data_IF_187103259930
#
_entry.id   IF_187103259930
#
_cell.length_a   1.000
_cell.length_b   1.000
_cell.length_c   1.000
_cell.angle_alpha   90.00
_cell.angle_beta   90.00
_cell.angle_gamma   90.00
#
_symmetry.space_group_name_H-M   'P 1'
#
loop_
_entity.id
_entity.type
_entity.pdbx_description
1 polymer ?
#
# COMPACT_ATOMS: atom_id res chain seq x y z
N UNK A 1 5.15 17.37 24.99
CA UNK A 1 3.26 17.71 25.19
C UNK A 1 2.69 17.29 24.44
N UNK A 2 2.58 17.63 23.19
CA UNK A 2 1.45 17.94 22.19
C UNK A 2 1.37 16.42 21.82
N UNK A 3 2.45 15.40 21.44
CA UNK A 3 2.38 13.84 20.90
C UNK A 3 1.31 12.96 22.06
N UNK A 4 1.33 13.39 23.10
CA UNK A 4 1.19 13.08 24.30
C UNK A 4 -0.28 12.72 24.66
N UNK A 5 -1.30 13.96 23.79
CA UNK A 5 -2.61 13.98 23.97
C UNK A 5 -3.29 13.53 22.51
N UNK A 6 -2.28 13.76 21.24
CA UNK A 6 -2.56 12.94 20.43
C UNK A 6 -2.43 10.78 20.67
N UNK A 7 -1.59 10.63 21.26
CA UNK A 7 -1.82 9.48 21.59
C UNK A 7 -2.51 8.70 22.41
N UNK A 8 -3.20 9.73 23.42
CA UNK A 8 -4.40 9.26 24.49
C UNK A 8 -5.32 9.09 23.49
N UNK A 9 -6.13 10.41 22.87
CA UNK A 9 -7.03 10.44 21.31
C UNK A 9 -6.93 8.93 20.81
N UNK A 10 -5.94 8.65 20.29
CA UNK A 10 -5.55 7.55 19.34
C UNK A 10 -6.29 5.86 19.79
N UNK A 11 -5.58 6.21 21.20
CA UNK A 11 -5.88 4.71 22.00
C UNK A 11 -7.41 5.05 22.34
N UNK A 12 -7.86 5.88 22.98
CA UNK A 12 -8.99 5.83 22.62
C UNK A 12 -10.29 5.56 21.45
N UNK A 13 -9.79 6.16 20.50
CA UNK A 13 -10.57 5.86 19.10
C UNK A 13 -10.29 3.85 18.82
N UNK A 14 -8.95 3.81 18.99
CA UNK A 14 -9.27 1.73 19.17
C UNK A 14 -9.78 1.43 19.95
N UNK A 15 -9.96 1.69 21.35
CA UNK A 15 -10.63 1.56 22.60
C UNK A 15 -12.60 1.37 22.16
N UNK A 16 -12.84 2.75 21.79
CA UNK A 16 -14.47 2.73 21.06
C UNK A 16 -14.78 2.24 20.14
N UNK A 17 -13.88 1.79 19.31
CA UNK A 17 -14.54 1.02 17.85
C UNK A 17 -14.13 -0.84 17.91
N UNK A 18 -13.71 -0.92 19.33
CA UNK A 18 -13.24 -2.49 19.87
C UNK A 18 -14.23 -3.68 19.29
N UNK A 19 -14.03 -4.76 18.22
CA UNK A 19 -15.36 -5.19 17.72
C UNK A 19 -15.01 -6.76 19.24
N UNK A 20 -16.25 -6.74 19.40
CA UNK A 20 -16.65 -7.54 20.61
C UNK A 20 -16.11 -8.82 20.72
N UNK A 21 -15.96 -9.51 19.70
CA UNK A 21 -15.97 -11.54 19.44
C UNK A 21 -15.17 -11.29 18.51
N UNK A 22 -14.48 -10.58 18.06
CA UNK A 22 -13.22 -11.04 17.05
C UNK A 22 -12.25 -9.73 17.11
N UNK A 23 -11.23 -10.13 16.73
CA UNK A 23 -9.68 -9.40 16.79
C UNK A 23 -10.11 -8.60 15.60
N UNK A 24 -9.31 -7.13 15.81
CA UNK A 24 -9.29 -6.02 14.51
C UNK A 24 -8.38 -7.00 13.53
N UNK A 25 -8.63 -6.22 12.45
CA UNK A 25 -7.70 -6.43 11.14
C UNK A 25 -6.00 -5.55 11.74
N UNK A 26 -5.38 -6.02 11.54
CA UNK A 26 -4.28 -4.37 11.55
C UNK A 26 -3.50 -4.60 10.66
N UNK A 27 -3.78 -3.76 9.50
CA UNK A 27 -2.79 -3.81 8.31
C UNK A 27 -1.53 -3.40 8.12
N UNK A 28 -0.88 -4.01 8.67
CA UNK A 28 0.84 -4.13 8.92
C UNK A 28 1.51 -4.02 7.50
N UNK A 29 2.33 -2.68 6.89
CA UNK A 29 3.28 -2.92 5.92
C UNK A 29 4.60 -3.02 6.20
N UNK A 30 4.81 -2.53 7.58
CA UNK A 30 6.34 -2.78 7.56
C UNK A 30 7.31 -1.07 7.77
N UNK A 31 6.14 -0.26 7.65
CA UNK A 31 7.09 1.14 7.19
C UNK A 31 6.36 1.78 8.73
N UNK A 32 6.90 3.20 8.96
CA UNK A 32 6.86 3.71 10.40
C UNK A 32 5.29 3.92 10.74
N UNK A 33 4.31 4.43 9.80
CA UNK A 33 3.14 4.73 10.24
C UNK A 33 2.52 3.06 10.80
N UNK A 34 2.46 1.86 9.70
CA UNK A 34 2.28 0.70 10.77
C UNK A 34 2.89 0.46 12.20
N UNK A 35 4.11 0.53 12.08
CA UNK A 35 4.56 0.26 13.05
C UNK A 35 3.82 1.40 14.90
N UNK A 36 3.74 2.40 14.27
CA UNK A 36 2.58 3.73 15.02
C UNK A 36 1.51 3.05 15.59
N UNK A 37 0.48 2.43 14.38
CA UNK A 37 -0.54 1.96 15.18
C UNK A 37 -0.37 0.43 15.42
N UNK A 38 0.68 -0.35 15.28
CA UNK A 38 0.54 -1.62 16.20
C UNK A 38 1.17 -1.50 17.08
N UNK A 39 2.29 -0.49 17.75
CA UNK A 39 2.53 0.12 19.03
C UNK A 39 1.28 0.37 19.94
N UNK A 40 0.57 1.24 19.16
CA UNK A 40 -0.45 1.75 19.79
C UNK A 40 -2.21 0.95 20.05
N UNK A 41 -1.96 0.21 19.36
CA UNK A 41 -3.22 -1.50 19.61
C UNK A 41 -2.31 -1.94 20.76
N UNK A 42 -1.18 -2.37 20.80
CA UNK A 42 -0.77 -2.87 21.74
C UNK A 42 -1.07 -1.86 23.14
N UNK A 43 -0.68 -0.70 23.09
CA UNK A 43 -0.63 0.51 24.86
C UNK A 43 -2.26 0.05 24.95
N UNK A 44 -2.70 0.38 23.62
CA UNK A 44 -4.76 0.40 24.06
C UNK A 44 -5.27 -0.94 25.02
N UNK A 45 -4.48 -1.62 24.83
CA UNK A 45 -4.88 -2.80 25.53
C UNK A 45 -6.06 -3.59 24.87
N UNK A 46 -6.40 -3.44 23.15
CA UNK A 46 -7.51 -3.66 22.23
C UNK A 46 -6.50 -5.10 21.54
N UNK A 47 -7.92 -6.56 21.35
CA UNK A 47 -7.79 -7.20 20.44
C UNK A 47 -7.37 -7.04 19.23
N UNK A 48 -5.73 -7.55 18.91
CA UNK A 48 -5.87 -7.36 17.27
C UNK A 48 -5.20 -8.44 16.37
N UNK A 49 -5.27 -8.65 14.97
CA UNK A 49 -4.06 -9.21 14.60
C UNK A 49 -3.42 -8.18 14.06
N UNK A 50 -2.03 -8.03 14.15
CA UNK A 50 -1.50 -7.44 12.89
C UNK A 50 -0.95 -8.62 11.69
N UNK A 51 -1.12 -8.11 10.38
CA UNK A 51 -1.69 -8.52 9.06
C UNK A 51 -0.45 -8.30 7.89
N UNK A 52 -0.14 -8.75 6.97
CA UNK A 52 1.19 -7.78 6.08
C UNK A 52 0.01 -8.84 4.78
N UNK A 53 0.01 -7.89 4.17
CA UNK A 53 -0.17 -8.68 2.51
C UNK A 53 1.35 -8.39 1.30
N UNK A 54 1.60 -9.46 1.48
CA UNK A 54 3.04 -9.64 0.29
C UNK A 54 3.01 -9.29 -0.78
N UNK A 55 3.42 -8.22 -1.44
CA UNK A 55 3.31 -7.45 -2.86
C UNK A 55 4.33 -8.22 -3.57
N UNK A 56 4.83 -9.19 -3.09
CA UNK A 56 6.24 -10.11 -4.26
C UNK A 56 7.27 -9.12 -4.73
N UNK A 57 7.08 -8.03 -5.12
CA UNK A 57 7.77 -6.65 -4.81
C UNK A 57 8.37 -5.84 -3.50
N UNK A 58 7.82 -5.67 -2.54
CA UNK A 58 8.47 -5.84 -1.44
C UNK A 58 9.94 -5.35 -1.45
N UNK A 59 10.91 -4.69 -0.76
CA UNK A 59 12.24 -4.70 -0.96
C UNK A 59 12.48 -6.01 0.36
N UNK A 60 13.43 -6.71 -0.16
CA UNK A 60 13.99 -7.72 0.82
C UNK A 60 14.00 -7.50 2.29
N UNK A 61 14.53 -6.23 2.46
CA UNK A 61 14.77 -5.52 3.58
C UNK A 61 13.58 -5.48 4.72
N UNK A 62 12.79 -4.80 4.08
CA UNK A 62 11.34 -4.82 4.26
C UNK A 62 10.25 -6.20 4.49
N UNK A 63 10.52 -7.08 3.42
CA UNK A 63 10.32 -8.43 4.14
C UNK A 63 10.68 -9.47 5.30
N UNK A 64 12.33 -9.07 5.44
CA UNK A 64 12.76 -9.64 6.72
C UNK A 64 12.28 -9.29 7.68
N UNK A 65 11.84 -7.41 7.68
CA UNK A 65 11.61 -6.81 9.16
C UNK A 65 10.25 -7.27 9.37
N UNK A 66 9.51 -6.92 8.41
CA UNK A 66 8.01 -7.67 8.64
C UNK A 66 7.81 -8.89 9.04
N UNK A 67 9.03 -10.23 8.78
CA UNK A 67 8.91 -11.01 9.38
C UNK A 67 8.92 -11.75 11.26
N UNK A 68 10.06 -10.76 11.13
CA UNK A 68 10.91 -10.24 12.38
C UNK A 68 9.53 -10.48 13.47
N UNK A 69 8.92 -9.06 13.04
CA UNK A 69 7.85 -8.13 13.60
C UNK A 69 6.65 -8.69 14.14
N UNK A 70 6.23 -9.35 12.98
CA UNK A 70 4.67 -10.20 13.26
C UNK A 70 4.73 -11.53 13.04
N UNK A 71 5.98 -12.15 12.55
CA UNK A 71 5.90 -13.63 12.09
C UNK A 71 5.62 -13.95 10.98
N UNK A 72 6.06 -15.12 10.24
CA UNK A 72 5.84 -15.42 9.18
C UNK A 72 4.54 -15.86 8.86
N UNK A 73 3.24 -16.77 9.87
CA UNK A 73 2.51 -16.49 9.81
C UNK A 73 1.01 -15.69 9.70
N UNK A 74 1.88 -14.81 9.85
CA UNK A 74 0.96 -13.27 9.77
C UNK A 74 1.31 -12.56 8.33
N UNK A 75 1.81 -12.97 7.33
CA UNK A 75 2.03 -12.84 6.34
C UNK A 75 1.43 -13.53 5.16
N UNK A 76 0.40 -12.81 4.58
CA UNK A 76 -0.25 -13.74 3.46
C UNK A 76 -0.17 -13.42 1.89
N UNK A 77 0.60 -14.55 1.22
CA UNK A 77 0.87 -14.85 0.32
C UNK A 77 -0.17 -14.50 -1.25
N UNK A 78 0.51 -14.09 -2.22
CA UNK A 78 -0.80 -13.65 -3.35
C UNK A 78 -0.89 -14.64 -4.04
N UNK A 79 -2.78 -15.24 -4.48
CA UNK A 79 -2.33 -16.10 -5.49
C UNK A 79 -1.65 -15.86 -7.06
N UNK A 80 -1.69 -14.49 -7.19
CA UNK A 80 -0.36 -14.35 -8.39
C UNK A 80 -0.14 -13.16 -8.20
N UNK A 81 1.61 -13.58 -8.74
CA UNK A 81 3.04 -12.83 -8.41
C UNK A 81 2.60 -11.52 -8.99
N UNK A 82 3.31 -10.22 -8.71
CA UNK A 82 3.07 -9.21 -9.40
C UNK A 82 3.95 -9.16 -10.95
N UNK A 83 4.61 -10.39 -11.06
CA UNK A 83 5.16 -10.72 -12.74
C UNK A 83 3.90 -11.72 -13.78
N UNK A 84 3.44 -12.30 -12.52
CA UNK A 84 1.67 -12.85 -13.44
C UNK A 84 0.83 -12.00 -13.53
N UNK A 85 0.75 -10.95 -12.54
CA UNK A 85 0.00 -9.97 -12.67
C UNK A 85 -0.28 -8.75 -14.11
N UNK A 86 1.32 -8.95 -14.16
CA UNK A 86 1.90 -7.89 -15.44
C UNK A 86 1.11 -8.44 -16.67
N UNK A 87 1.63 -10.22 -16.86
CA UNK A 87 1.21 -10.43 -17.94
C UNK A 87 -0.79 -10.86 -18.46
N UNK A 88 -1.08 -10.86 -16.78
CA UNK A 88 -2.49 -11.10 -17.06
C UNK A 88 -3.05 -9.92 -17.77
N UNK A 89 -3.11 -8.62 -16.75
CA UNK A 89 -3.55 -7.46 -17.07
C UNK A 89 -2.88 -6.92 -18.57
N UNK A 90 -1.94 -7.19 -19.24
CA UNK A 90 -1.17 -7.07 -20.64
C UNK A 90 -1.02 -5.65 -20.53
N UNK A 91 -0.63 -4.83 -19.28
CA UNK A 91 -0.05 -3.38 -19.22
C UNK A 91 0.56 -3.36 -17.86
N UNK A 92 1.60 -3.07 -17.79
CA UNK A 92 2.72 -2.20 -17.12
C UNK A 92 1.75 -1.74 -15.92
N UNK A 93 2.00 -1.23 -14.43
CA UNK A 93 1.25 -0.59 -14.00
C UNK A 93 1.82 0.91 -13.22
N UNK A 94 0.75 1.39 -13.38
CA UNK A 94 0.97 2.61 -13.59
C UNK A 94 0.74 3.39 -12.67
N UNK A 95 0.33 5.01 -12.56
CA UNK A 95 -0.30 5.79 -11.49
C UNK A 95 -1.66 5.59 -11.93
N UNK A 96 -1.90 5.61 -13.04
CA UNK A 96 -3.47 5.18 -13.22
C UNK A 96 -4.38 3.66 -12.89
N UNK A 97 -3.42 2.69 -13.70
CA UNK A 97 -3.52 1.48 -13.34
C UNK A 97 -3.12 0.54 -12.35
N UNK A 98 -3.44 0.86 -11.06
CA UNK A 98 -2.98 0.26 -9.65
C UNK A 98 -3.39 -0.38 -9.07
N UNK A 99 -3.74 -1.94 -10.26
CA UNK A 99 -4.13 -3.59 -10.52
C UNK A 99 -3.03 -4.06 -9.32
N UNK A 100 -1.66 -3.21 -8.76
CA UNK A 100 -1.37 -4.26 -7.59
C UNK A 100 -1.59 -4.23 -6.40
N UNK A 101 -1.92 -2.65 -6.42
CA UNK A 101 -2.68 -2.08 -5.12
C UNK A 101 -3.67 -3.02 -4.79
N UNK A 102 -4.88 -3.08 -5.66
CA UNK A 102 -5.94 -4.11 -5.49
C UNK A 102 -6.10 -5.45 -5.69
N UNK A 103 -4.83 -6.42 -6.14
CA UNK A 103 -4.80 -7.52 -6.57
C UNK A 103 -4.13 -8.02 -5.29
N UNK A 104 -2.99 -7.20 -4.22
CA UNK A 104 -2.14 -7.18 -3.77
C UNK A 104 -2.15 -7.05 -2.28
N UNK A 105 -2.15 -5.53 -2.66
CA UNK A 105 -2.00 -4.90 -1.40
C UNK A 105 -3.36 -4.86 -0.46
N UNK A 106 -4.39 -4.43 -0.80
CA UNK A 106 -5.42 -3.89 -0.42
C UNK A 106 -6.49 -4.94 -0.08
N UNK A 107 -6.33 -6.55 0.26
CA UNK A 107 -6.95 -7.33 -0.28
C UNK A 107 -6.95 -7.85 1.56
N UNK A 108 -7.73 -8.95 2.04
CA UNK A 108 -7.86 -9.49 3.59
C UNK A 108 -8.85 -8.47 4.42
N UNK A 109 -9.29 -9.13 5.54
CA UNK A 109 -9.82 -8.36 6.63
C UNK A 109 -11.43 -7.95 6.38
N UNK A 110 -11.63 -8.93 5.50
CA UNK A 110 -13.54 -8.80 4.96
C UNK A 110 -14.11 -9.29 5.74
N UNK A 111 -14.91 -8.17 6.06
CA UNK A 111 -16.24 -8.72 7.35
C UNK A 111 -15.02 -8.34 8.67
N UNK A 112 -14.10 -7.28 8.38
CA UNK A 112 -13.67 -7.06 9.97
C UNK A 112 -13.41 -5.59 9.97
N UNK A 113 -13.34 -5.04 11.10
CA UNK A 113 -12.63 -3.67 11.54
C UNK A 113 -11.55 -3.92 11.32
N UNK A 114 -11.00 -2.93 10.23
CA UNK A 114 -9.35 -2.53 9.70
C UNK A 114 -8.72 -1.38 10.63
N UNK A 115 -7.78 -1.65 10.88
CA UNK A 115 -6.71 -0.63 11.58
C UNK A 115 -6.11 -0.01 10.65
N UNK A 116 -5.49 1.00 10.18
CA UNK A 116 -4.76 1.71 9.39
C UNK A 116 -4.09 2.56 9.29
N UNK A 117 -3.24 2.93 8.99
CA UNK A 117 -1.65 3.66 9.38
C UNK A 117 -2.49 5.29 8.18
N UNK A 118 -3.62 5.50 8.17
CA UNK A 118 -3.81 6.64 7.12
C UNK A 118 -3.81 7.71 7.41
N UNK A 119 -2.99 9.22 7.32
CA UNK A 119 -2.63 10.43 7.87
C UNK A 119 -3.25 11.43 6.48
N UNK A 120 -4.04 13.01 7.14
CA UNK A 120 -3.91 13.57 6.16
C UNK A 120 -3.13 14.22 5.74
N UNK A 121 -1.82 14.53 6.10
CA UNK A 121 -0.66 14.94 6.24
C UNK A 121 0.05 14.46 4.83
N UNK A 122 -0.22 13.40 4.98
CA UNK A 122 0.26 12.33 3.40
C UNK A 122 -0.53 13.02 1.92
N UNK A 123 -1.59 12.93 2.16
CA UNK A 123 -1.93 14.48 0.56
C UNK A 123 -3.11 14.81 0.70
N UNK A 124 -3.71 15.62 -0.33
CA UNK A 124 -5.16 16.79 0.07
C UNK A 124 -5.75 15.09 -0.29
N UNK A 125 -5.54 14.36 -1.05
CA UNK A 125 -6.64 13.35 -1.18
C UNK A 125 -6.68 12.51 0.04
N UNK A 126 -5.79 12.38 0.98
CA UNK A 126 -6.44 11.62 2.13
C UNK A 126 -7.14 12.68 2.69
N UNK A 127 -6.67 13.85 2.99
CA UNK A 127 -7.36 14.90 3.60
C UNK A 127 -8.64 14.92 3.19
N UNK A 128 -9.07 14.48 2.32
CA UNK A 128 -10.65 14.14 1.55
C UNK A 128 -10.98 13.08 1.47
N UNK A 129 -10.21 11.97 1.75
CA UNK A 129 -11.14 10.80 1.77
C UNK A 129 -11.15 10.08 2.89
N UNK A 130 -10.13 9.97 3.95
CA UNK A 130 -9.97 9.95 4.96
C UNK A 130 -10.23 10.52 6.37
N UNK A 131 -10.93 9.74 7.59
CA UNK A 131 -11.41 10.43 9.06
C UNK A 131 -10.74 9.22 9.76
N UNK A 132 -11.50 9.14 10.83
CA UNK A 132 -11.16 8.28 12.01
C UNK A 132 -11.58 7.10 11.78
N UNK A 133 -13.14 7.23 11.40
CA UNK A 133 -13.45 6.03 10.25
C UNK A 133 -13.87 6.61 8.74
N UNK A 134 -13.45 5.16 8.29
CA UNK A 134 -14.48 5.07 6.51
C UNK A 134 -14.84 3.91 6.54
N UNK A 135 -15.66 4.06 5.69
CA UNK A 135 -16.69 2.88 5.65
C UNK A 135 -16.94 2.83 3.85
N UNK A 136 -16.48 2.00 3.08
CA UNK A 136 -16.37 1.34 2.19
C UNK A 136 -17.41 0.54 1.60
N UNK A 137 -18.56 0.80 0.97
CA UNK A 137 -19.74 0.15 0.99
C UNK A 137 -20.71 0.54 -0.06
N UNK A 138 -21.55 -0.12 -0.52
CA UNK A 138 -22.83 -0.02 -1.68
C UNK A 138 -23.21 1.80 -1.33
N UNK A 139 -23.04 2.72 -1.90
CA UNK A 139 -23.26 4.38 -1.85
C UNK A 139 -24.94 3.99 -1.16
N UNK A 140 -25.40 4.20 -1.92
CA UNK A 140 -26.87 4.75 -2.12
C UNK A 140 -27.81 3.46 -0.79
N UNK A 141 -27.00 2.67 0.04
CA UNK A 141 -27.50 1.92 0.90
C UNK A 141 -26.95 2.54 2.17
N UNK A 142 -25.34 2.96 2.37
CA UNK A 142 -24.66 3.85 3.46
C UNK A 142 -25.30 4.71 3.83
N UNK A 143 -25.59 5.87 2.60
CA UNK A 143 -26.44 7.24 2.92
C UNK A 143 -27.68 6.66 3.24
N UNK A 144 -28.07 5.76 3.17
CA UNK A 144 -29.48 6.05 3.53
C UNK A 144 -29.11 4.55 5.57
N UNK A 145 -28.61 4.27 5.25
CA UNK A 145 -28.55 3.79 6.88
C UNK A 145 -27.16 4.49 7.81
N UNK A 146 -26.58 5.75 7.21
CA UNK A 146 -26.28 6.70 8.15
C UNK A 146 -26.80 8.16 8.69
N UNK A 147 -28.42 8.22 7.73
CA UNK A 147 -28.95 9.01 7.65
C UNK A 147 -29.83 8.86 8.73
N UNK A 148 -30.74 7.18 8.68
CA UNK A 148 -31.82 6.83 9.50
C UNK A 148 -30.74 6.29 11.20
N UNK A 149 -29.41 6.49 11.37
CA UNK A 149 -28.94 6.35 12.44
C UNK A 149 -28.73 7.50 12.83
N UNK A 150 -28.84 8.79 12.40
CA UNK A 150 -27.92 10.34 12.69
C UNK A 150 -26.82 10.47 13.21
N UNK A 151 -26.29 9.73 12.25
CA UNK A 151 -24.60 9.99 12.49
C UNK A 151 -23.92 10.84 11.35
N UNK A 152 -23.19 11.79 11.94
CA UNK A 152 -22.38 12.96 11.19
C UNK A 152 -21.68 12.52 10.43
N UNK A 153 -21.55 12.22 9.31
CA UNK A 153 -20.68 11.94 8.30
C UNK A 153 -20.28 12.71 7.12
N UNK A 154 -19.23 12.64 6.55
CA UNK A 154 -18.77 13.88 5.28
C UNK A 154 -18.48 12.17 4.34
N UNK A 155 -19.70 12.72 2.64
CA UNK A 155 -19.39 11.75 2.11
C UNK A 155 -18.07 11.77 0.90
N UNK A 156 -17.42 11.02 0.47
CA UNK A 156 -16.08 11.20 0.01
C UNK A 156 -16.68 11.61 -1.80
N UNK A 157 -15.71 11.86 -2.78
CA UNK A 157 -16.06 11.57 -3.84
C UNK A 157 -15.42 10.54 -4.62
N UNK A 158 -15.30 9.34 -3.91
CA UNK A 158 -15.11 8.10 -4.28
C UNK A 158 -15.95 6.95 -3.77
N UNK A 159 -16.91 8.02 -3.24
CA UNK A 159 -18.28 7.12 -2.58
C UNK A 159 -18.01 6.37 -1.33
N UNK A 160 -17.29 6.66 -0.61
CA UNK A 160 -16.61 6.51 0.90
C UNK A 160 -17.60 7.51 1.85
N UNK A 161 -17.86 6.64 3.05
CA UNK A 161 -18.57 7.38 3.99
C UNK A 161 -17.12 7.88 5.28
N UNK A 162 -17.44 8.91 5.77
CA UNK A 162 -16.22 9.41 6.15
C UNK A 162 -16.87 10.05 7.95
N UNK A 163 -16.25 9.46 9.24
CA UNK A 163 -16.83 9.93 10.17
C UNK A 163 -15.36 10.46 11.40
N UNK A 164 -15.55 11.35 11.85
CA UNK A 164 -14.36 12.22 13.16
C UNK A 164 -14.96 11.95 14.15
N UNK A 165 -15.89 11.37 14.84
CA UNK A 165 -16.39 11.57 16.38
C UNK A 165 -16.41 9.96 16.52
N UNK A 166 -16.24 9.98 17.64
CA UNK A 166 -16.22 9.04 18.54
C UNK A 166 -17.86 9.02 19.27
N UNK A 167 -18.48 9.31 18.81
CA UNK A 167 -19.75 9.01 19.61
C UNK A 167 -20.62 7.57 20.05
N UNK A 168 -21.68 7.62 20.58
CA UNK A 168 -22.71 6.70 20.41
C UNK A 168 -23.01 6.40 19.00
N UNK A 169 -23.18 6.82 18.49
CA UNK A 169 -24.21 6.61 16.88
C UNK A 169 -23.37 6.39 16.17
N UNK A 170 -22.07 6.63 15.66
CA UNK A 170 -20.95 6.22 15.34
C UNK A 170 -20.87 5.29 15.71
N UNK A 171 -20.55 4.41 16.91
CA UNK A 171 -20.32 3.34 17.44
C UNK A 171 -21.24 2.35 16.81
N UNK A 172 -22.14 2.67 16.99
CA UNK A 172 -23.39 1.90 16.76
C UNK A 172 -23.21 1.27 15.10
N UNK A 173 -23.38 2.61 14.47
CA UNK A 173 -23.37 2.09 12.65
C UNK A 173 -21.90 1.57 12.77
N UNK A 174 -20.73 1.36 12.97
CA UNK A 174 -19.90 0.61 12.90
C UNK A 174 -19.91 -0.70 13.33
N UNK A 175 -20.79 -1.12 14.22
CA UNK A 175 -20.74 -2.04 14.30
C UNK A 175 -22.19 -2.96 13.86
N UNK A 176 -23.12 -2.14 13.17
CA UNK A 176 -23.93 -2.67 11.99
C UNK A 176 -23.27 -3.46 10.87
N UNK A 177 -22.46 -2.06 10.46
CA UNK A 177 -22.45 -2.39 9.00
C UNK A 177 -20.60 -3.20 8.56
N UNK A 178 -19.87 -3.21 9.77
CA UNK A 178 -18.88 -3.72 9.59
C UNK A 178 -18.87 -4.83 8.73
N UNK A 179 -19.78 -6.15 8.86
CA UNK A 179 -19.87 -7.70 8.66
C UNK A 179 -19.88 -7.36 6.53
N UNK A 180 -20.52 -6.28 6.62
CA UNK A 180 -20.89 -6.37 4.92
C UNK A 180 -20.37 -5.32 4.01
N UNK A 181 -19.69 -4.57 4.49
CA UNK A 181 -18.56 -3.36 4.56
C UNK A 181 -17.32 -3.57 4.47
N UNK A 182 -16.02 -2.67 3.62
CA UNK A 182 -15.08 -2.47 4.17
C UNK A 182 -15.14 -1.33 4.86
N UNK A 183 -14.43 -1.67 6.73
CA UNK A 183 -14.33 -0.47 7.60
C UNK A 183 -13.31 -0.35 8.15
N UNK A 184 -12.94 0.93 8.06
CA UNK A 184 -11.53 1.35 8.42
C UNK A 184 -11.54 2.40 9.68
N UNK A 185 -10.57 1.56 10.89
CA UNK A 185 -10.22 2.93 11.73
C UNK A 185 -8.93 3.08 11.39
N UNK A 186 -8.70 4.66 11.70
CA UNK A 186 -7.53 5.95 11.35
C UNK A 186 -6.98 6.05 12.74
N UNK A 187 -6.54 5.88 13.52
CA UNK A 187 -6.22 6.20 15.21
C UNK A 187 -5.24 7.35 14.76
N UNK A 188 -4.48 7.38 13.88
CA UNK A 188 -3.39 8.44 13.38
C UNK A 188 -3.84 9.71 12.40
N UNK A 189 -5.20 9.73 12.17
CA UNK A 189 -5.41 10.53 11.01
C UNK A 189 -4.91 11.78 10.56
N UNK A 190 -4.87 12.66 12.01
CA UNK A 190 -4.50 13.99 11.89
C UNK A 190 -3.10 14.10 12.51
N UNK A 191 -2.08 13.05 12.52
CA UNK A 191 -0.97 13.17 13.01
C UNK A 191 0.34 13.37 11.87
N UNK A 192 1.27 14.30 12.22
CA UNK A 192 2.19 14.44 11.07
C UNK A 192 3.63 13.80 10.98
N UNK A 193 4.37 13.79 10.00
CA UNK A 193 5.30 12.75 9.93
C UNK A 193 6.47 13.21 11.51
N UNK A 194 6.64 14.08 11.77
CA UNK A 194 7.12 14.64 13.44
C UNK A 194 6.60 13.99 14.58
N UNK A 195 5.22 13.80 14.60
CA UNK A 195 4.44 13.15 15.82
C UNK A 195 5.02 12.00 15.53
N UNK A 196 4.50 11.06 14.50
CA UNK A 196 4.75 9.82 14.03
C UNK A 196 5.98 9.06 14.44
N UNK A 197 7.14 10.00 14.32
CA UNK A 197 8.73 9.84 14.60
C UNK A 197 9.32 9.82 15.89
N UNK A 198 8.35 11.13 16.98
CA UNK A 198 8.47 10.72 18.19
C UNK A 198 7.87 9.79 18.81
N UNK A 199 6.77 10.19 18.87
CA UNK A 199 6.42 8.59 18.89
C UNK A 199 7.35 7.32 19.16
N UNK A 200 7.21 6.90 17.74
CA UNK A 200 8.28 5.73 17.76
C UNK A 200 9.35 5.77 18.39
N UNK A 201 10.56 7.11 18.62
CA UNK A 201 11.66 7.04 19.13
C UNK A 201 11.49 6.89 20.29
N UNK A 202 10.30 7.42 20.84
CA UNK A 202 9.73 7.43 22.37
C UNK A 202 9.47 6.17 23.00
N UNK A 203 8.70 4.99 21.92
CA UNK A 203 8.58 3.62 22.63
C UNK A 203 9.88 2.87 22.01
N UNK A 204 11.13 3.34 21.52
CA UNK A 204 12.15 2.54 21.34
C UNK A 204 12.38 2.06 20.06
N UNK A 205 11.55 2.22 18.94
CA UNK A 205 10.98 1.59 17.76
C UNK A 205 12.16 1.67 17.00
N UNK A 206 12.66 0.82 16.75
CA UNK A 206 14.11 1.05 15.74
C UNK A 206 13.56 1.43 14.32
N UNK A 207 11.95 1.29 13.95
CA UNK A 207 11.39 1.35 12.63
C UNK A 207 12.33 0.37 11.36
N UNK A 208 11.64 0.03 10.22
CA UNK A 208 12.46 -0.82 9.10
C UNK A 208 13.54 -0.31 8.86
N UNK A 209 15.08 -0.96 8.48
CA UNK A 209 15.97 -0.86 7.98
C UNK A 209 16.10 0.43 6.98
N UNK A 210 15.54 0.42 5.68
CA UNK A 210 15.46 1.40 5.07
C UNK A 210 15.29 2.85 4.99
N UNK A 211 14.74 2.71 6.12
CA UNK A 211 14.29 4.44 6.88
C UNK A 211 16.10 5.23 7.22
N UNK A 212 17.08 4.07 7.77
CA UNK A 212 18.27 4.67 8.09
C UNK A 212 19.29 4.34 7.23
N UNK A 213 18.73 3.73 5.76
CA UNK A 213 19.67 4.22 4.73
C UNK A 213 19.35 4.83 3.72
N UNK A 214 18.14 6.37 4.36
CA UNK A 214 18.16 7.71 3.73
C UNK A 214 16.09 7.41 3.31
N UNK A 215 15.68 6.82 3.02
CA UNK A 215 14.64 6.04 2.56
C UNK A 215 13.57 6.64 3.47
N UNK A 216 12.77 8.02 2.86
CA UNK A 216 12.13 8.79 3.39
C UNK A 216 10.49 8.12 3.46
N UNK A 217 10.15 7.10 2.44
CA UNK A 217 9.07 6.37 2.08
C UNK A 217 9.40 4.80 2.11
N UNK A 218 8.84 3.90 2.51
CA UNK A 218 8.68 2.23 1.99
C UNK A 218 8.02 2.04 1.58
N UNK A 219 7.98 1.20 0.08
CA UNK A 219 6.75 0.98 -0.86
C UNK A 219 7.48 -0.65 -1.61
N UNK A 220 6.64 -0.85 -2.52
CA UNK A 220 7.16 -1.67 -3.64
C UNK A 220 8.55 -0.85 -4.37
N UNK A 221 9.30 -1.83 -4.96
CA UNK A 221 10.35 -1.42 -5.48
C UNK A 221 10.01 -1.36 -6.94
N UNK A 222 10.35 -0.08 -7.37
CA UNK A 222 9.76 0.18 -8.75
C UNK A 222 8.32 0.89 -9.26
N UNK A 223 7.86 1.81 -7.74
CA UNK A 223 6.37 1.77 -7.47
C UNK A 223 6.10 3.03 -8.43
N UNK A 224 5.45 3.16 -9.44
CA UNK A 224 4.64 4.40 -10.54
C UNK A 224 5.28 5.86 -9.31
N UNK A 225 4.72 5.68 -8.02
CA UNK A 225 3.74 6.72 -7.25
C UNK A 225 5.23 7.56 -6.76
N UNK A 226 6.29 6.87 -6.49
CA UNK A 226 7.50 7.50 -6.64
C UNK A 226 8.00 8.13 -7.48
N UNK A 227 7.36 8.23 -9.17
CA UNK A 227 7.92 8.86 -9.92
C UNK A 227 9.12 8.27 -11.02
N UNK A 228 9.64 8.85 -11.67
CA UNK A 228 10.63 8.27 -12.62
C UNK A 228 11.86 8.25 -11.95
N UNK A 229 12.48 9.25 -11.31
CA UNK A 229 13.90 9.36 -10.82
C UNK A 229 13.43 8.28 -9.46
N UNK A 230 12.78 7.80 -8.26
CA UNK A 230 12.27 6.94 -7.64
C UNK A 230 12.55 5.57 -8.22
N UNK A 231 11.50 4.84 -9.43
CA UNK A 231 11.61 4.13 -10.00
C UNK A 231 13.38 3.34 -10.23
N UNK A 232 14.10 4.79 -10.79
CA UNK A 232 15.55 4.09 -11.22
C UNK A 232 16.14 3.69 -10.43
N UNK A 233 16.23 4.82 -9.09
CA UNK A 233 16.84 4.53 -7.69
C UNK A 233 16.66 2.76 -7.72
N UNK A 234 15.35 2.71 -7.19
CA UNK A 234 15.63 1.26 -6.56
C UNK A 234 15.45 0.50 -7.56
N UNK A 235 15.82 0.57 -8.92
CA UNK A 235 16.27 -0.48 -10.14
C UNK A 235 17.96 -0.58 -9.97
N UNK A 236 18.93 0.49 -9.45
CA UNK A 236 19.99 0.79 -9.07
C UNK A 236 20.73 -0.38 -7.94
N UNK A 237 19.46 0.15 -6.84
CA UNK A 237 19.78 -0.92 -5.60
C UNK A 237 19.57 -2.41 -6.04
N UNK A 238 18.58 -2.61 -6.86
CA UNK A 238 17.11 -3.79 -6.77
C UNK A 238 17.52 -3.83 -8.26
N UNK A 239 19.06 -4.26 -9.15
CA UNK A 239 18.85 -4.59 -10.05
C UNK A 239 18.48 -6.63 -10.93
N UNK A 240 18.28 -7.56 -9.77
CA UNK A 240 17.09 -8.34 -10.27
C UNK A 240 15.80 -8.25 -10.38
N UNK A 241 15.17 -7.21 -9.77
CA UNK A 241 13.76 -6.69 -9.58
C UNK A 241 13.64 -5.84 -10.88
N UNK A 242 14.83 -5.26 -11.66
CA UNK A 242 14.49 -4.70 -12.79
C UNK A 242 14.14 -5.70 -13.56
N UNK A 243 15.22 -6.90 -13.36
CA UNK A 243 15.30 -7.74 -15.06
C UNK A 243 14.28 -8.95 -14.81
N UNK A 244 13.08 -8.88 -13.13
CA UNK A 244 12.52 -9.69 -13.26
C UNK A 244 11.09 -8.51 -13.89
N UNK A 245 10.94 -7.75 -13.95
CA UNK A 245 10.35 -6.89 -14.81
C UNK A 245 10.57 -6.76 -15.89
N UNK A 246 11.62 -6.80 -16.65
CA UNK A 246 11.56 -6.93 -18.08
C UNK A 246 11.14 -8.48 -18.47
N UNK A 247 11.98 -9.49 -17.89
CA UNK A 247 10.95 -10.50 -18.02
C UNK A 247 9.53 -10.84 -18.13
N UNK A 248 8.70 -10.02 -17.15
CA UNK A 248 7.42 -9.91 -17.10
C UNK A 248 7.08 -9.20 -18.68
N UNK A 249 7.52 -7.78 -18.65
CA UNK A 249 7.42 -7.20 -19.36
C UNK A 249 7.37 -7.88 -21.20
N UNK A 250 8.30 -8.65 -20.79
CA UNK A 250 8.51 -9.79 -22.59
C UNK A 250 7.30 -10.54 -22.83
N UNK A 251 7.18 -11.58 -21.70
CA UNK A 251 5.94 -11.97 -21.70
C UNK A 251 4.58 -11.83 -21.51
N UNK A 252 4.50 -10.50 -21.14
CA UNK A 252 3.01 -9.70 -21.44
C UNK A 252 3.31 -8.85 -23.07
N UNK A 253 3.90 -8.50 -23.33
CA UNK A 253 3.84 -8.07 -24.75
C UNK A 253 3.34 -9.66 -25.51
N UNK A 254 4.25 -10.93 -25.27
CA UNK A 254 3.85 -12.08 -26.38
C UNK A 254 2.22 -12.25 -26.17
N UNK A 255 1.78 -12.04 -24.53
CA UNK A 255 0.10 -11.99 -24.34
C UNK A 255 -0.68 -11.17 -25.07
N UNK A 256 0.02 -9.76 -24.94
CA UNK A 256 -0.52 -8.82 -26.17
C UNK A 256 -0.94 -9.36 -27.52
N UNK A 257 -0.02 -9.94 -28.07
CA UNK A 257 0.15 -10.38 -29.57
C UNK A 257 -1.07 -10.89 -29.79
N UNK A 258 -1.16 -12.61 -28.63
CA UNK A 258 -1.85 -13.55 -28.56
C UNK A 258 -3.89 -13.13 -28.56
N UNK A 259 -3.88 -12.18 -27.77
CA UNK A 259 -4.89 -11.28 -27.75
C UNK A 259 -5.29 -10.39 -28.66
N UNK A 260 -4.44 -10.01 -29.59
CA UNK A 260 -4.84 -9.28 -30.97
C UNK A 260 -4.53 -7.81 -30.18
N UNK A 261 -4.35 -7.75 -29.34
CA UNK A 261 -3.96 -6.21 -29.36
C UNK A 261 -2.64 -5.62 -30.06
N UNK A 262 -2.63 -4.22 -30.51
CA UNK A 262 -1.87 -3.77 -31.22
C UNK A 262 -0.47 -3.45 -30.15
N UNK A 263 0.72 -3.93 -30.55
CA UNK A 263 1.85 -3.73 -30.06
C UNK A 263 2.60 -2.05 -31.08
N UNK A 264 2.52 -1.05 -30.48
CA UNK A 264 3.44 -0.14 -30.98
C UNK A 264 4.22 0.70 -30.26
N UNK A 265 5.22 1.52 -30.57
CA UNK A 265 6.11 2.58 -29.95
C UNK A 265 6.95 1.25 -29.21
N UNK A 266 7.01 1.73 -28.01
CA UNK A 266 7.92 0.81 -27.23
C UNK A 266 7.26 -0.47 -26.94
N UNK A 267 6.34 -0.96 -27.08
CA UNK A 267 6.27 -2.14 -26.95
C UNK A 267 6.28 -3.28 -27.82
N UNK A 268 7.43 -3.61 -28.03
CA UNK A 268 8.44 -4.26 -28.89
C UNK A 268 8.91 -5.68 -28.16
N UNK A 269 9.58 -4.96 -26.79
CA UNK A 269 9.84 -5.86 -25.92
C UNK A 269 10.14 -5.53 -24.55
N UNK A 270 10.48 -6.76 -23.79
CA UNK A 270 10.26 -5.73 -22.11
C UNK A 270 11.25 -4.78 -21.69
N UNK A 271 12.38 -4.74 -22.75
CA UNK A 271 13.18 -3.70 -22.40
C UNK A 271 12.67 -2.31 -22.45
N UNK A 272 12.25 -2.03 -24.02
CA UNK A 272 11.51 -1.20 -24.61
C UNK A 272 10.59 -0.46 -23.83
N UNK A 273 10.15 -1.33 -23.30
CA UNK A 273 8.50 -1.53 -21.96
C UNK A 273 9.30 -1.05 -20.94
N UNK A 274 10.09 -1.07 -20.42
CA UNK A 274 10.95 -1.06 -18.93
C UNK A 274 11.53 0.43 -19.63
N UNK A 275 12.07 0.84 -20.29
CA UNK A 275 12.76 2.29 -20.43
C UNK A 275 11.37 3.35 -20.51
N UNK A 276 10.55 3.51 -21.41
CA UNK A 276 9.24 3.78 -21.68
C UNK A 276 8.70 3.97 -19.96
N UNK A 277 8.58 2.72 -19.41
CA UNK A 277 7.78 2.35 -17.53
C UNK A 277 8.56 3.34 -16.97
N UNK A 278 10.40 3.43 -16.98
CA UNK A 278 10.89 4.48 -15.92
C UNK A 278 10.74 5.96 -16.42
N UNK A 279 10.68 6.23 -17.90
CA UNK A 279 10.56 7.65 -18.28
C UNK A 279 11.81 7.61 -18.95
N UNK A 280 12.73 6.70 -19.43
CA UNK A 280 13.18 7.06 -20.34
C UNK A 280 13.34 7.01 -22.32
N UNK A 281 13.85 7.41 -22.83
CA UNK A 281 13.80 7.23 -24.36
C UNK A 281 13.68 5.79 -24.81
N UNK A 282 12.79 4.86 -25.26
CA UNK A 282 12.85 3.36 -25.34
C UNK A 282 14.10 3.38 -26.58
N UNK A 283 14.21 4.20 -27.57
CA UNK A 283 14.72 4.34 -28.76
C UNK A 283 16.57 4.74 -28.25
N UNK A 284 16.87 5.68 -27.78
CA UNK A 284 18.01 5.62 -27.01
C UNK A 284 18.72 4.53 -26.77
N UNK A 285 20.24 4.30 -27.18
CA UNK A 285 21.45 3.38 -27.44
C UNK A 285 21.65 3.94 -25.99
N UNK A 286 22.30 2.71 -25.16
CA UNK A 286 22.95 3.36 -23.82
C UNK A 286 24.34 2.80 -24.16
N UNK A 287 25.57 3.07 -23.60
CA UNK A 287 26.93 2.50 -23.58
C UNK A 287 26.75 0.91 -23.26
N UNK A 288 26.03 0.62 -22.26
CA UNK A 288 26.04 -0.86 -22.59
C UNK A 288 24.89 -1.69 -23.40
N UNK A 289 24.15 -1.28 -23.62
CA UNK A 289 23.64 -2.06 -25.34
C UNK A 289 25.04 -1.64 -26.51
N UNK A 290 25.57 -0.95 -26.68
CA UNK A 290 26.65 -0.55 -27.56
C UNK A 290 27.54 -1.44 -27.36
N UNK A 291 28.38 -1.71 -25.77
CA UNK A 291 29.35 -2.92 -25.41
C UNK A 291 28.81 -4.03 -25.37
N UNK A 292 27.62 -4.73 -25.29
CA UNK A 292 27.15 -5.74 -25.50
C UNK A 292 26.72 -6.21 -27.17
N UNK A 293 26.55 -5.27 -28.08
CA UNK A 293 26.46 -5.54 -29.66
C UNK A 293 27.90 -6.03 -30.03
N UNK A 294 28.67 -5.08 -29.68
CA UNK A 294 30.37 -5.22 -29.91
C UNK A 294 30.68 -6.84 -29.64
N UNK A 295 30.17 -7.11 -28.24
CA UNK A 295 30.72 -8.36 -27.32
C UNK A 295 29.76 -9.64 -28.08
N UNK A 296 28.78 -9.60 -28.73
CA UNK A 296 27.77 -10.62 -29.58
C UNK A 296 28.65 -10.14 -30.78
N UNK A 297 29.06 -9.39 -31.64
CA UNK A 297 29.10 -9.42 -32.94
C UNK A 297 30.99 -9.87 -32.75
N UNK A 298 31.49 -10.20 -31.59
CA UNK A 298 32.96 -10.55 -31.30
C UNK A 298 32.76 -12.07 -30.95
N UNK A 299 31.61 -12.39 -30.41
CA UNK A 299 31.37 -13.91 -30.35
C UNK A 299 30.72 -14.77 -31.66
N UNK A 300 30.61 -13.90 -32.24
CA UNK A 300 29.51 -14.67 -33.60
C UNK A 300 30.40 -15.26 -34.83
N UNK A 301 31.54 -15.28 -34.39
CA UNK A 301 32.88 -15.97 -35.08
C UNK A 301 33.11 -17.01 -35.19
#
# INVERSE_FOLDING_TARGET
>A
MRTFEKEKRAIKYLQSFEPKDEPYYLCYSGGKDSDCIRILAELAGVNHECKHNLTTVDAPETVYYVRETIGKENIAHPKLTMWQLIVKTKIPPTRLARYCCSELKERGGKGRIKITGVRWEESKNRKESAGVIRVLGKEKTMLKLAKENEVDFRQTKQGGLVMNDDNSETRRFVEMCYRTTSTMVNPIVDWTDNDVWEFLHYYGCQSNPLYQCGQKRIGCIGCPLQGFKGMKADFEIYPKYRAAYVRAFDRMVIEREKAGLINTGSWIDGEHVMRWWVGDDPNQITLGDYLQGIGDAANGI
#
